data_IF_234212105435
#
_entry.id   IF_234212105435
#
_cell.length_a   1.000
_cell.length_b   1.000
_cell.length_c   1.000
_cell.angle_alpha   90.00
_cell.angle_beta   90.00
_cell.angle_gamma   90.00
#
_symmetry.space_group_name_H-M   'P 1'
#
loop_
_entity.id
_entity.type
_entity.pdbx_description
1 polymer ?
#
# COMPACT_ATOMS: atom_id res chain seq x y z
N UNK A 1 9.11 15.83 -5.92
CA UNK A 1 9.24 15.70 -4.80
C UNK A 1 8.95 14.64 -3.96
N UNK A 2 7.11 15.21 -4.17
CA UNK A 2 6.14 14.40 -4.05
C UNK A 2 6.31 12.53 -4.66
N UNK A 3 6.35 12.24 -6.14
CA UNK A 3 6.67 11.03 -5.97
C UNK A 3 8.08 10.41 -4.89
N UNK A 4 9.22 11.41 -4.78
CA UNK A 4 10.32 10.58 -3.99
C UNK A 4 9.27 10.53 -2.44
N UNK A 5 8.81 11.44 -1.96
CA UNK A 5 8.49 11.38 -0.61
C UNK A 5 7.53 9.88 -0.90
N UNK A 6 6.36 9.28 -2.02
CA UNK A 6 5.90 8.24 -1.85
C UNK A 6 6.97 7.14 -1.94
N UNK A 7 7.84 7.31 -2.61
CA UNK A 7 8.46 5.79 -2.48
C UNK A 7 9.50 5.91 -0.94
N UNK A 8 9.91 6.84 -0.58
CA UNK A 8 10.52 6.76 0.67
C UNK A 8 9.57 6.23 1.72
N UNK A 9 8.37 6.59 1.23
CA UNK A 9 7.15 5.96 2.57
C UNK A 9 7.16 4.66 1.98
N UNK A 10 6.81 3.72 1.10
CA UNK A 10 6.63 2.49 0.59
C UNK A 10 8.27 2.46 1.27
N UNK A 11 9.79 3.09 1.23
CA UNK A 11 10.23 1.72 1.58
C UNK A 11 10.75 2.47 3.08
N UNK A 12 9.55 3.09 3.71
CA UNK A 12 9.83 3.03 5.61
C UNK A 12 8.42 2.25 5.78
N UNK A 13 7.02 2.16 4.87
CA UNK A 13 6.76 0.99 5.51
C UNK A 13 7.27 -0.76 5.22
N UNK A 14 8.23 -0.87 4.02
CA UNK A 14 8.63 -2.04 4.60
C UNK A 14 9.89 -2.14 5.80
N UNK A 15 10.58 -1.66 6.06
CA UNK A 15 11.68 -1.20 7.59
C UNK A 15 10.25 -1.65 8.72
N UNK A 16 9.08 -0.76 8.40
CA UNK A 16 8.67 -1.17 9.77
C UNK A 16 7.67 -3.07 9.32
N UNK A 17 7.20 -3.07 8.20
CA UNK A 17 6.94 -4.46 8.16
C UNK A 17 8.08 -5.48 8.46
N UNK A 18 9.83 -5.12 8.27
CA UNK A 18 9.98 -6.40 8.83
C UNK A 18 10.07 -6.16 10.47
N UNK A 19 10.35 -4.56 11.26
CA UNK A 19 10.23 -4.83 12.46
C UNK A 19 8.88 -5.67 13.01
N UNK A 20 7.84 -5.42 12.08
CA UNK A 20 6.68 -5.95 12.78
C UNK A 20 6.21 -7.20 13.09
N UNK A 21 7.52 -7.66 11.98
CA UNK A 21 7.56 -9.48 11.66
C UNK A 21 8.05 -10.14 12.82
N UNK A 22 9.22 -9.01 13.02
CA UNK A 22 10.34 -9.56 14.36
C UNK A 22 9.83 -9.85 15.86
N UNK A 23 9.89 -8.27 16.03
CA UNK A 23 9.86 -7.85 17.74
C UNK A 23 8.65 -8.61 18.21
N UNK A 24 7.23 -8.60 17.78
CA UNK A 24 6.16 -8.82 18.28
C UNK A 24 6.38 -10.18 18.31
N UNK A 25 6.42 -11.28 17.14
CA UNK A 25 6.46 -12.80 17.33
C UNK A 25 7.91 -13.03 18.11
N UNK A 26 8.73 -12.19 18.33
CA UNK A 26 10.17 -12.53 19.97
C UNK A 26 9.50 -12.38 20.84
N UNK A 27 8.75 -11.55 20.99
CA UNK A 27 8.30 -11.14 22.65
C UNK A 27 6.73 -12.01 22.85
N UNK A 28 6.10 -12.64 22.06
CA UNK A 28 5.29 -13.79 22.14
C UNK A 28 6.47 -15.51 22.20
N UNK A 29 7.09 -15.72 21.90
CA UNK A 29 7.85 -16.59 22.46
C UNK A 29 8.43 -16.25 23.21
N UNK A 30 9.36 -15.23 24.01
CA UNK A 30 9.50 -15.05 25.46
C UNK A 30 8.83 -14.71 26.60
N UNK A 31 7.77 -14.12 26.37
CA UNK A 31 6.36 -13.81 27.38
C UNK A 31 6.91 -12.17 27.78
N UNK A 32 7.77 -11.52 26.41
CA UNK A 32 7.73 -10.03 27.19
C UNK A 32 7.22 -8.79 26.18
N UNK A 33 5.79 -9.19 27.21
CA UNK A 33 5.01 -7.74 26.79
C UNK A 33 5.28 -6.75 26.28
N UNK A 34 6.92 -6.18 27.05
CA UNK A 34 6.55 -4.85 26.22
C UNK A 34 7.25 -5.33 24.58
N UNK A 35 7.80 -5.91 24.08
CA UNK A 35 8.18 -6.28 22.88
C UNK A 35 6.59 -6.85 21.80
N UNK A 36 5.83 -7.65 22.58
CA UNK A 36 4.09 -7.76 22.38
C UNK A 36 3.86 -6.23 21.84
N UNK A 37 4.06 -5.47 22.94
CA UNK A 37 3.04 -4.15 22.74
C UNK A 37 3.58 -3.22 21.56
N UNK A 38 5.14 -3.62 21.19
CA UNK A 38 5.09 -2.69 19.77
C UNK A 38 4.39 -3.25 18.21
N UNK A 39 3.36 -4.23 18.56
CA UNK A 39 3.00 -4.50 17.11
C UNK A 39 1.80 -3.75 17.29
N UNK A 40 1.10 -3.16 17.58
CA UNK A 40 0.16 -1.92 17.64
C UNK A 40 0.17 -0.82 17.00
N UNK A 41 1.58 -0.33 17.55
CA UNK A 41 2.18 1.08 16.81
C UNK A 41 3.06 0.60 15.85
N UNK A 42 3.40 -0.29 15.56
CA UNK A 42 4.15 -1.01 14.23
C UNK A 42 3.19 -1.12 13.00
N UNK A 43 2.15 -1.71 13.15
CA UNK A 43 1.18 -1.42 12.59
C UNK A 43 0.11 -0.42 11.80
N UNK A 44 -0.08 0.89 13.02
CA UNK A 44 -0.59 1.75 12.35
C UNK A 44 0.38 2.46 11.93
N UNK A 45 1.59 2.90 11.97
CA UNK A 45 2.72 3.21 11.63
C UNK A 45 3.06 2.57 10.01
N UNK A 46 3.03 1.97 10.12
CA UNK A 46 3.08 0.62 8.33
C UNK A 46 1.92 1.21 7.67
N UNK A 47 0.69 1.55 8.24
CA UNK A 47 -0.87 1.67 7.50
C UNK A 47 -0.43 3.39 7.03
N UNK A 48 -0.28 4.18 7.71
CA UNK A 48 0.20 5.45 8.32
C UNK A 48 0.95 5.54 6.51
N UNK A 49 2.59 5.03 6.72
CA UNK A 49 3.26 4.89 5.76
C UNK A 49 3.06 4.93 4.37
N UNK A 50 2.46 3.90 3.67
CA UNK A 50 1.73 2.97 2.45
C UNK A 50 0.44 3.97 2.41
N UNK A 51 -0.18 4.92 3.09
CA UNK A 51 -0.96 5.44 2.74
C UNK A 51 -0.49 7.07 2.15
N UNK A 52 0.40 7.50 2.79
CA UNK A 52 1.20 8.29 1.99
C UNK A 52 1.69 8.03 0.79
N UNK A 53 1.75 7.22 0.67
CA UNK A 53 2.94 6.44 -0.47
C UNK A 53 1.50 6.44 -1.39
N UNK A 54 0.40 5.92 -1.13
CA UNK A 54 -0.64 6.21 -2.12
C UNK A 54 -1.11 7.50 -2.86
N UNK A 55 -1.12 8.27 -1.94
CA UNK A 55 -1.33 9.56 -1.70
C UNK A 55 -0.96 10.55 -2.88
N UNK A 56 0.86 9.93 -2.72
CA UNK A 56 1.65 10.98 -3.28
C UNK A 56 1.47 9.85 -4.71
N UNK A 57 0.85 8.99 -4.84
CA UNK A 57 0.81 8.19 -6.59
C UNK A 57 -0.53 8.94 -6.81
N UNK A 58 -1.55 9.49 -5.89
CA UNK A 58 -2.84 9.86 -6.58
C UNK A 58 -2.11 11.72 -7.25
N UNK A 59 -1.43 12.06 -5.75
CA UNK A 59 -0.82 13.58 -6.80
C UNK A 59 -0.46 13.34 -8.01
N UNK A 60 0.39 12.48 -8.18
CA UNK A 60 1.36 12.72 -9.48
C UNK A 60 0.19 12.67 -10.62
N UNK A 61 -0.79 11.57 -10.39
CA UNK A 61 -1.34 11.75 -11.69
C UNK A 61 -2.55 13.25 -12.18
N UNK A 62 -3.18 13.42 -10.43
CA UNK A 62 -3.65 14.57 -10.52
C UNK A 62 -3.08 15.75 -11.49
N UNK A 63 -1.92 15.68 -10.69
CA UNK A 63 -0.60 17.00 -11.31
C UNK A 63 -0.55 16.63 -12.84
N UNK A 64 -0.47 15.53 -13.45
CA UNK A 64 -0.29 15.02 -14.46
C UNK A 64 1.64 14.88 -14.45
N UNK A 65 2.43 14.93 -13.90
CA UNK A 65 3.60 14.34 -13.52
C UNK A 65 4.36 13.41 -14.66
N UNK A 66 4.32 13.89 -15.37
CA UNK A 66 4.94 13.17 -16.89
C UNK A 66 6.54 12.67 -16.54
N UNK A 67 7.44 13.01 -15.27
CA UNK A 67 8.26 12.39 -14.84
C UNK A 67 8.30 11.14 -14.17
N UNK A 68 7.06 10.82 -14.18
CA UNK A 68 6.42 9.32 -13.73
C UNK A 68 6.55 7.90 -14.13
N UNK A 69 6.85 7.59 -14.65
CA UNK A 69 6.81 6.23 -15.55
C UNK A 69 5.42 5.63 -15.76
N UNK A 70 5.01 5.70 -14.54
CA UNK A 70 3.47 4.82 -14.22
C UNK A 70 2.65 5.98 -14.55
N UNK A 71 2.82 7.18 -14.60
CA UNK A 71 1.41 8.36 -14.73
C UNK A 71 1.43 8.41 -16.49
N UNK A 72 2.73 8.66 -16.85
CA UNK A 72 3.45 8.32 -18.54
C UNK A 72 2.59 7.30 -19.17
N UNK A 73 2.71 6.24 -18.25
CA UNK A 73 1.90 4.74 -19.05
C UNK A 73 0.40 5.01 -19.16
N UNK A 74 -0.19 5.30 -17.71
CA UNK A 74 -1.83 5.73 -17.91
C UNK A 74 -2.51 6.48 -17.39
N UNK A 75 -2.22 7.78 -17.82
CA UNK A 75 -2.30 9.03 -17.72
C UNK A 75 -2.20 9.67 -18.96
N UNK A 76 -3.67 11.03 -19.34
CA UNK A 76 -3.24 11.78 -20.00
C UNK A 76 -3.73 13.06 -18.99
N UNK A 77 -3.66 14.61 -20.14
CA UNK A 77 -3.74 15.47 -19.39
C UNK A 77 -5.57 16.45 -19.78
N UNK A 78 -5.80 15.63 -20.79
CA UNK A 78 -7.10 15.51 -21.14
C UNK A 78 -8.00 14.40 -20.39
N UNK A 79 -7.34 13.87 -19.81
CA UNK A 79 -8.05 12.78 -18.90
C UNK A 79 -8.88 13.40 -17.86
N UNK A 80 -10.64 12.73 -17.53
CA UNK A 80 -11.51 13.59 -16.78
C UNK A 80 -10.97 13.19 -15.48
N UNK A 81 -11.14 14.08 -14.56
CA UNK A 81 -10.00 14.02 -13.05
C UNK A 81 -10.75 13.10 -12.08
N UNK A 82 -12.16 12.22 -12.41
CA UNK A 82 -12.20 11.02 -11.74
C UNK A 82 -11.60 10.12 -12.18
N UNK A 83 -11.37 9.94 -13.66
CA UNK A 83 -10.69 9.11 -13.87
C UNK A 83 -8.62 8.95 -13.36
N UNK A 84 -8.44 9.98 -13.71
CA UNK A 84 -7.05 9.93 -12.97
C UNK A 84 -6.57 9.89 -11.93
N UNK A 85 -7.54 10.09 -10.82
CA UNK A 85 -7.61 9.01 -9.29
C UNK A 85 -8.21 7.51 -9.84
N UNK A 86 -8.79 7.22 -10.31
CA UNK A 86 -9.26 5.93 -10.32
C UNK A 86 -7.79 4.89 -11.40
N UNK A 87 -7.60 5.67 -12.26
CA UNK A 87 -6.55 5.31 -12.96
C UNK A 87 -5.33 4.59 -12.38
N UNK A 88 -4.84 5.64 -10.88
CA UNK A 88 -3.95 4.84 -10.18
C UNK A 88 -3.66 3.35 -10.00
N UNK A 89 -5.12 2.74 -9.68
CA UNK A 89 -5.44 1.50 -9.89
C UNK A 89 -5.88 0.38 -10.64
N UNK A 90 -6.05 1.06 -11.97
CA UNK A 90 -6.19 0.86 -13.33
C UNK A 90 -4.98 0.46 -13.97
N UNK A 91 -3.72 -0.02 -12.92
CA UNK A 91 -2.81 -0.45 -13.94
C UNK A 91 -2.07 -1.82 -12.61
N UNK A 92 -1.17 -2.03 -13.03
CA UNK A 92 -0.15 -3.08 -12.03
C UNK A 92 0.20 -2.94 -10.75
N UNK A 93 1.07 -1.88 -11.04
CA UNK A 93 2.03 -1.11 -9.90
C UNK A 93 0.98 -0.23 -8.69
N UNK A 94 0.21 0.56 -9.61
CA UNK A 94 -1.13 0.95 -8.52
C UNK A 94 -1.99 0.18 -7.68
N UNK A 95 -2.19 -0.46 -8.60
CA UNK A 95 -3.06 -2.06 -7.88
C UNK A 95 -2.35 -2.25 -7.20
N UNK A 96 -1.12 -2.76 -6.77
CA UNK A 96 -0.92 -2.92 -5.66
C UNK A 96 -0.37 -2.53 -4.66
N UNK A 97 0.26 -0.99 -5.18
CA UNK A 97 -0.45 -0.38 -3.62
C UNK A 97 -1.31 -0.30 -3.12
N UNK A 98 -2.48 -0.19 -3.39
CA UNK A 98 -3.72 -0.24 -3.00
C UNK A 98 -4.01 -1.76 -2.25
N UNK A 99 -3.87 -2.61 -2.78
CA UNK A 99 -3.83 -3.87 -2.37
C UNK A 99 -3.25 -4.03 -1.05
N UNK A 100 -1.69 -3.43 -0.95
CA UNK A 100 -1.07 -3.63 0.47
C UNK A 100 -1.20 -2.36 1.47
N UNK A 101 -2.10 -1.59 1.06
CA UNK A 101 -2.80 -0.02 2.02
C UNK A 101 -4.10 -1.36 2.60
N UNK A 102 -4.57 -1.68 1.56
CA UNK A 102 -6.17 -2.45 1.94
C UNK A 102 -5.89 -3.61 3.49
N UNK A 103 -4.34 -4.31 3.37
CA UNK A 103 -4.01 -5.34 3.93
C UNK A 103 -3.12 -4.80 5.34
N UNK A 104 -2.54 -3.57 5.21
CA UNK A 104 -2.20 -2.44 6.64
C UNK A 104 -3.57 -1.84 7.27
N UNK A 105 -4.24 -1.84 6.45
CA UNK A 105 -5.22 -1.51 7.13
C UNK A 105 -6.26 -2.34 8.00
N UNK A 106 -6.49 -3.80 7.77
CA UNK A 106 -6.55 -4.81 7.83
C UNK A 106 -5.83 -5.13 9.30
N UNK A 107 -4.46 -4.97 8.93
CA UNK A 107 -3.78 -5.12 10.62
C UNK A 107 -3.33 -3.75 11.47
N UNK A 108 -4.12 -2.75 10.92
CA UNK A 108 -4.39 -1.59 11.52
C UNK A 108 -5.71 -1.81 12.32
N UNK A 109 -6.55 -2.31 12.12
CA UNK A 109 -8.08 -2.46 12.30
C UNK A 109 -7.81 -3.73 13.39
N UNK A 110 -7.18 -4.88 13.50
CA UNK A 110 -6.47 -5.99 14.50
C UNK A 110 -6.32 -5.25 15.96
N UNK A 111 -5.06 -4.09 15.35
CA UNK A 111 -4.41 -3.22 16.38
C UNK A 111 -5.29 -2.49 17.26
N UNK A 112 -6.51 -1.91 16.61
CA UNK A 112 -7.45 -0.48 17.22
C UNK A 112 -8.38 -1.84 17.99
N UNK A 113 -8.92 -2.85 17.19
CA UNK A 113 -9.87 -3.14 17.68
C UNK A 113 -9.74 -4.90 18.58
N UNK A 114 -8.52 -5.21 18.37
CA UNK A 114 -8.49 -6.89 18.90
C UNK A 114 -7.63 -6.92 20.66
N UNK A 115 -8.02 -5.99 21.43
CA UNK A 115 -8.28 -5.22 22.32
C UNK A 115 -8.30 -6.35 23.70
N UNK A 116 -9.37 -7.59 23.17
CA UNK A 116 -10.20 -8.84 23.44
C UNK A 116 -9.45 -9.77 23.25
N UNK A 117 -8.26 -9.60 22.26
CA UNK A 117 -7.46 -11.46 22.27
C UNK A 117 -6.32 -10.75 23.17
N UNK A 118 -5.89 -12.08 23.43
CA UNK A 118 -4.51 -12.43 24.25
C UNK A 118 -3.42 -11.75 23.54
N UNK A 119 -2.30 -10.95 24.06
CA UNK A 119 -1.86 -10.43 24.02
C UNK A 119 -0.45 -11.16 22.78
N UNK A 120 -0.39 -12.35 23.22
CA UNK A 120 0.88 -13.52 22.60
C UNK A 120 -0.02 -13.73 21.01
N UNK A 121 -1.52 -14.18 21.27
CA UNK A 121 -1.93 -13.93 19.84
C UNK A 121 -1.71 -12.60 18.88
N UNK A 122 -2.61 -12.12 19.45
CA UNK A 122 -2.52 -10.55 18.90
C UNK A 122 -0.71 -9.75 18.29
N UNK A 123 0.02 -10.46 19.01
CA UNK A 123 1.16 -10.65 18.38
C UNK A 123 1.53 -11.05 17.44
N UNK A 124 1.23 -12.86 17.87
CA UNK A 124 1.28 -13.45 16.48
C UNK A 124 0.59 -13.51 15.11
N UNK A 125 -0.85 -12.87 15.44
CA UNK A 125 -1.34 -12.24 14.06
C UNK A 125 -0.68 -11.13 13.44
N UNK A 126 -0.16 -10.30 14.32
CA UNK A 126 0.22 -8.99 13.45
C UNK A 126 2.01 -9.42 13.16
N UNK A 127 2.58 -9.88 13.87
CA UNK A 127 3.70 -10.41 12.79
C UNK A 127 3.30 -11.66 11.52
N UNK A 128 2.64 -12.28 11.52
CA UNK A 128 2.45 -12.96 10.25
C UNK A 128 1.88 -11.69 9.20
N UNK A 129 0.86 -11.30 9.76
CA UNK A 129 0.76 -9.84 8.85
C UNK A 129 1.62 -9.10 8.28
N UNK A 130 2.68 -8.85 9.49
CA UNK A 130 3.75 -8.23 8.74
C UNK A 130 4.94 -9.14 7.87
N UNK A 131 4.61 -9.79 7.97
CA UNK A 131 5.05 -10.98 6.73
C UNK A 131 4.80 -10.86 5.80
N UNK A 132 3.38 -10.69 5.52
CA UNK A 132 2.72 -10.86 4.05
C UNK A 132 2.85 -9.81 3.48
N UNK A 133 2.44 -8.34 4.15
CA UNK A 133 3.12 -7.04 4.05
C UNK A 133 4.85 -7.02 3.56
N UNK A 134 5.44 -7.32 4.07
CA UNK A 134 6.89 -7.52 3.77
C UNK A 134 7.36 -8.22 1.86
N UNK A 135 6.68 -8.91 1.79
CA UNK A 135 6.72 -9.68 1.11
C UNK A 135 6.10 -9.06 -0.30
N UNK A 136 4.85 -8.29 -0.46
CA UNK A 136 4.25 -7.49 -1.25
C UNK A 136 4.89 -6.59 -1.36
N UNK A 137 5.87 -5.89 -0.12
CA UNK A 137 6.40 -4.32 -0.41
C UNK A 137 8.03 -4.85 -1.26
N UNK A 138 8.48 -5.67 -0.66
CA UNK A 138 9.54 -5.97 -1.63
C UNK A 138 9.30 -6.10 -2.97
N UNK A 139 7.88 -7.05 -3.25
CA UNK A 139 7.79 -7.57 -4.60
C UNK A 139 7.42 -5.76 -5.37
N UNK A 140 7.12 -4.95 -4.79
CA UNK A 140 6.78 -3.65 -5.42
C UNK A 140 7.69 -2.74 -5.22
N UNK A 141 8.84 -3.15 -4.66
CA UNK A 141 9.83 -2.11 -4.50
C UNK A 141 11.08 -2.50 -5.49
N UNK A 142 11.14 -4.09 -5.99
CA UNK A 142 12.34 -4.37 -6.31
C UNK A 142 11.74 -4.32 -7.70
N UNK A 143 10.62 -5.13 -8.06
CA UNK A 143 9.93 -5.55 -9.23
C UNK A 143 9.03 -4.38 -9.87
N UNK A 144 8.17 -4.37 -9.20
CA UNK A 144 7.04 -3.17 -9.71
C UNK A 144 6.62 -1.59 -9.18
N UNK A 145 7.88 -1.00 -9.41
CA UNK A 145 8.19 -0.04 -8.81
C UNK A 145 7.12 1.24 -9.01
N UNK A 146 6.07 1.75 -8.50
CA UNK A 146 5.31 2.32 -9.37
C UNK A 146 5.91 4.13 -9.10
N UNK A 147 6.89 4.40 -8.82
CA UNK A 147 7.90 5.90 -8.51
C UNK A 147 8.76 5.60 -9.07
N UNK A 148 9.11 4.92 -10.33
CA UNK A 148 10.56 5.04 -11.43
C UNK A 148 10.22 6.17 -12.35
N UNK A 149 11.49 7.20 -12.38
CA UNK A 149 11.45 8.10 -13.22
C UNK A 149 12.06 8.08 -14.30
N UNK A 150 11.30 9.02 -15.37
CA UNK A 150 11.77 9.15 -16.60
C UNK A 150 12.07 10.45 -17.02
N UNK A 151 13.53 10.68 -17.82
CA UNK A 151 13.70 11.97 -18.10
C UNK A 151 14.50 11.65 -19.75
N UNK A 152 14.41 13.03 -20.74
CA UNK A 152 13.49 13.63 -20.56
C UNK A 152 11.95 13.26 -20.55
N UNK A 153 11.36 13.80 -19.68
CA UNK A 153 9.68 13.82 -19.51
C UNK A 153 9.00 13.71 -20.98
N UNK A 154 8.30 12.67 -21.47
CA UNK A 154 7.58 13.22 -22.67
C UNK A 154 6.46 14.62 -22.42
N UNK A 155 6.48 14.64 -23.71
CA UNK A 155 5.29 16.12 -23.62
C UNK A 155 3.60 16.21 -23.31
N UNK A 156 3.17 14.71 -22.81
CA UNK A 156 2.24 13.82 -22.49
C UNK A 156 2.09 12.46 -22.29
N UNK A 157 0.83 11.97 -21.82
CA UNK A 157 0.90 10.94 -21.45
C UNK A 157 0.42 9.99 -22.40
N UNK A 158 0.27 8.45 -22.49
CA UNK A 158 -0.38 7.28 -22.86
C UNK A 158 -2.10 7.40 -23.33
N UNK A 159 -2.24 7.76 -22.03
CA UNK A 159 -3.80 7.65 -21.47
C UNK A 159 -4.34 6.37 -21.11
N UNK A 160 -5.21 6.43 -20.48
CA UNK A 160 -5.88 4.89 -19.61
C UNK A 160 -5.91 4.00 -20.67
N UNK A 161 -6.65 2.84 -20.76
CA UNK A 161 -7.19 2.17 -21.19
C UNK A 161 -8.92 2.36 -21.78
N UNK A 162 -9.53 3.16 -22.90
CA UNK A 162 -10.77 3.56 -22.40
C UNK A 162 -11.83 2.57 -21.92
N UNK A 163 -11.57 1.22 -21.89
CA UNK A 163 -12.33 0.15 -21.16
C UNK A 163 -12.66 -0.04 -19.26
N UNK A 164 -10.99 0.60 -19.11
CA UNK A 164 -11.09 1.07 -17.78
C UNK A 164 -11.87 2.42 -17.00
N UNK A 165 -12.13 3.29 -18.27
CA UNK A 165 -12.69 4.25 -18.01
C UNK A 165 -14.07 4.21 -17.80
N UNK A 166 -14.56 3.57 -16.78
CA UNK A 166 -16.25 2.96 -16.33
C UNK A 166 -16.48 3.06 -15.03
N UNK A 167 -17.37 3.85 -14.69
CA UNK A 167 -17.22 3.72 -13.20
C UNK A 167 -17.42 2.30 -12.35
N UNK A 168 -18.24 1.32 -12.80
CA UNK A 168 -18.32 0.37 -12.35
C UNK A 168 -16.45 -0.68 -12.16
N UNK A 169 -15.68 -0.28 -13.33
CA UNK A 169 -14.66 -0.83 -13.22
C UNK A 169 -13.73 0.01 -12.32
N UNK A 170 -14.06 1.31 -12.14
CA UNK A 170 -13.43 2.54 -11.26
C UNK A 170 -13.50 1.50 -9.59
N UNK A 171 -14.59 1.42 -9.73
CA UNK A 171 -15.17 0.46 -7.88
C UNK A 171 -14.89 -0.77 -7.63
N UNK A 172 -15.13 -1.29 -8.95
CA UNK A 172 -14.92 -2.98 -8.59
C UNK A 172 -13.34 -3.45 -7.86
N UNK A 173 -12.11 -3.11 -7.95
CA UNK A 173 -10.85 -3.48 -7.83
C UNK A 173 -10.60 -2.99 -5.87
N UNK A 174 -11.33 -1.60 -5.68
CA UNK A 174 -11.21 -1.56 -4.14
C UNK A 174 -12.19 -2.41 -3.31
N UNK A 175 -13.10 -2.87 -3.75
CA UNK A 175 -14.36 -3.31 -3.46
C UNK A 175 -13.95 -4.86 -3.63
N UNK A 176 -13.37 -5.33 -4.48
CA UNK A 176 -12.54 -6.45 -4.36
C UNK A 176 -11.60 -6.82 -3.48
N UNK A 177 -10.55 -6.08 -3.32
CA UNK A 177 -9.40 -6.37 -2.50
C UNK A 177 -10.16 -5.97 -0.76
N UNK A 178 -11.19 -5.58 -0.73
CA UNK A 178 -11.45 -5.05 0.67
C UNK A 178 -12.09 -6.89 1.16
N UNK A 179 -12.71 -7.09 -0.09
CA UNK A 179 -13.38 -8.75 0.09
C UNK A 179 -12.54 -9.75 0.41
N UNK A 180 -11.49 -9.69 -0.71
CA UNK A 180 -10.51 -10.42 -1.04
C UNK A 180 -8.89 -10.89 0.09
N UNK A 181 -8.42 -9.74 0.60
CA UNK A 181 -7.51 -9.37 1.74
C UNK A 181 -8.28 -9.34 2.80
N UNK A 182 -9.70 -8.99 3.10
CA UNK A 182 -10.28 -9.48 4.39
C UNK A 182 -10.01 -10.68 4.86
N UNK A 183 -10.09 -11.72 3.71
CA UNK A 183 -9.10 -13.38 3.78
C UNK A 183 -8.45 -13.57 5.39
N UNK A 184 -7.47 -12.60 4.85
CA UNK A 184 -5.92 -12.36 5.89
C UNK A 184 -5.98 -12.61 7.15
N UNK A 185 -7.17 -12.28 7.50
CA UNK A 185 -7.75 -11.18 9.25
C UNK A 185 -8.93 -12.46 9.78
N UNK A 186 -9.53 -13.47 8.55
CA UNK A 186 -10.73 -14.35 9.38
C UNK A 186 -10.14 -15.79 9.78
N UNK A 187 -8.82 -16.08 9.48
CA UNK A 187 -8.28 -17.11 9.46
C UNK A 187 -6.88 -16.92 10.81
#
# INVERSE_FOLDING_TARGET
MIPELGHFALILAAMLAITQSILPLWGAQRGDARLMGSAAPLAVAGFVAITISFAALIWAYVTNDMTVVNVVANSHSAKPMLFKITGVWGNHEGSLILWVMVLAGCSAAVAAFGATLPSALQARVQAVLGMILLGFLAFIIFTSNPFERIWPPPPDGQGLNPLLQDIGLAIHPPLLYVGYVGYAVTF
#
